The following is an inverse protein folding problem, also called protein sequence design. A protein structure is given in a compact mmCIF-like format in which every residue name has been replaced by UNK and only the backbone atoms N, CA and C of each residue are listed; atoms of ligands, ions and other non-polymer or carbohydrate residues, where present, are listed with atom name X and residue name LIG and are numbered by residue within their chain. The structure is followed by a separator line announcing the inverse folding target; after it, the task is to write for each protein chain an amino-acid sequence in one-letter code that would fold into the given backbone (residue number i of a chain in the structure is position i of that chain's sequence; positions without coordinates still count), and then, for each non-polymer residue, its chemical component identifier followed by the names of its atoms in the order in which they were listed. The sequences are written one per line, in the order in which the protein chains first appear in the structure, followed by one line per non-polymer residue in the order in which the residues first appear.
data_IF_937037671196
#
_entry.id   IF_937037671196
#
_cell.length_a   1.000
_cell.length_b   1.000
_cell.length_c   1.000
_cell.angle_alpha   90.00
_cell.angle_beta   90.00
_cell.angle_gamma   90.00
#
_symmetry.space_group_name_H-M   'P 1'
#
loop_
_entity.id
_entity.type
_entity.pdbx_description
1 polymer ?
#
# COMPACT_ATOMS: atom_id res chain seq x y z
N UNK A 1 -12.38 -8.40 10.31
CA UNK A 1 -12.37 -7.47 9.36
C UNK A 1 -13.10 -6.35 9.85
N UNK A 2 -14.21 -6.21 10.13
CA UNK A 2 -15.09 -5.41 11.24
C UNK A 2 -15.93 -5.39 12.32
N UNK A 3 -15.94 -4.54 12.93
CA UNK A 3 -16.94 -5.08 14.71
C UNK A 3 -18.15 -4.10 14.29
N UNK A 4 -19.74 -4.73 13.99
CA UNK A 4 -20.43 -4.03 14.20
C UNK A 4 -21.21 -3.16 15.15
N UNK A 5 -20.77 -1.91 15.79
CA UNK A 5 -21.90 -1.64 17.00
C UNK A 5 -22.48 -0.94 17.16
N UNK A 6 -24.28 -0.81 17.10
CA UNK A 6 -25.57 -0.13 17.11
C UNK A 6 -25.16 0.89 17.80
N UNK A 7 -25.51 2.03 16.91
CA UNK A 7 -25.36 3.85 17.84
C UNK A 7 -23.99 4.12 17.17
N UNK A 8 -22.95 3.29 17.84
CA UNK A 8 -21.22 3.55 17.74
C UNK A 8 -20.92 3.20 16.49
N UNK A 9 -21.65 2.92 14.97
CA UNK A 9 -20.40 2.80 13.42
C UNK A 9 -19.94 1.20 13.46
N UNK A 10 -18.88 1.42 12.45
CA UNK A 10 -18.15 0.15 12.38
C UNK A 10 -16.76 0.48 12.95
N UNK A 11 -16.15 -0.36 13.45
CA UNK A 11 -14.91 -0.37 14.15
C UNK A 11 -13.92 -1.46 13.42
N UNK A 12 -13.00 -1.57 12.86
CA UNK A 12 -12.28 -2.38 12.65
C UNK A 12 -11.46 -3.61 14.22
N UNK A 13 -11.62 -4.64 13.73
CA UNK A 13 -10.92 -5.33 14.83
C UNK A 13 -9.86 -5.31 14.78
N UNK A 14 -8.73 -5.52 16.12
CA UNK A 14 -7.38 -5.24 15.86
C UNK A 14 -6.61 -6.15 14.79
N UNK A 15 -7.32 -7.44 14.12
CA UNK A 15 -7.12 -8.12 12.80
C UNK A 15 -7.39 -6.99 11.42
N UNK A 16 -8.35 -6.19 11.59
CA UNK A 16 -8.65 -5.68 10.36
C UNK A 16 -7.71 -4.26 10.82
N UNK A 17 -7.16 -3.67 11.78
CA UNK A 17 -6.63 -2.96 11.80
C UNK A 17 -4.69 -2.89 11.17
N UNK A 18 -4.51 -4.51 11.92
CA UNK A 18 -3.20 -4.74 11.15
C UNK A 18 -3.15 -4.89 9.56
N UNK A 19 -4.41 -5.29 8.89
CA UNK A 19 -4.42 -5.84 7.56
C UNK A 19 -4.26 -4.10 6.98
N UNK A 20 -5.37 -3.22 7.19
CA UNK A 20 -5.98 -1.92 7.02
C UNK A 20 -4.67 -1.43 7.22
N UNK A 21 -2.99 -1.17 8.33
CA UNK A 21 -1.56 -0.23 8.23
C UNK A 21 -1.19 -1.58 6.99
N UNK A 22 -1.29 -2.58 6.89
CA UNK A 22 -0.34 -3.14 5.76
C UNK A 22 -0.59 -2.58 4.33
N UNK A 23 -1.98 -2.78 4.04
CA UNK A 23 -2.19 -2.12 2.61
C UNK A 23 -1.99 -0.89 2.59
N UNK A 24 -2.13 0.44 3.55
CA UNK A 24 -1.77 1.85 3.56
C UNK A 24 -0.07 1.79 2.92
N UNK A 25 0.73 0.73 3.90
CA UNK A 25 2.03 0.88 3.80
C UNK A 25 2.41 0.44 2.24
N UNK A 26 1.49 -0.25 1.60
CA UNK A 26 1.65 -1.33 0.30
C UNK A 26 1.43 0.03 -0.54
N UNK A 27 0.18 0.76 -0.66
CA UNK A 27 -0.39 1.85 -1.28
C UNK A 27 0.95 2.79 -1.81
N UNK A 28 1.66 3.75 -0.20
CA UNK A 28 2.35 4.33 -0.16
C UNK A 28 3.54 4.04 -1.04
N UNK A 29 4.06 3.03 -0.66
CA UNK A 29 5.48 2.49 -1.41
C UNK A 29 5.48 2.50 -2.66
N UNK A 30 4.17 1.96 -3.38
CA UNK A 30 4.12 1.70 -4.73
C UNK A 30 4.38 3.34 -5.02
N UNK A 31 2.35 4.17 -5.15
CA UNK A 31 2.95 5.52 -5.18
C UNK A 31 3.96 6.31 -5.28
N UNK A 32 4.87 6.22 -3.78
CA UNK A 32 6.00 6.78 -3.78
C UNK A 32 7.38 6.60 -5.04
N UNK A 33 6.97 5.36 -5.13
CA UNK A 33 7.94 4.47 -6.57
C UNK A 33 7.95 5.06 -7.49
N UNK A 34 6.60 5.36 -8.08
CA UNK A 34 5.62 5.37 -9.33
C UNK A 34 5.87 7.53 -9.84
N UNK A 35 6.14 7.84 -8.69
CA UNK A 35 6.05 9.58 -8.67
C UNK A 35 7.62 9.56 -8.71
N UNK A 36 8.38 9.71 -7.60
CA UNK A 36 9.59 10.04 -7.08
C UNK A 36 10.56 9.58 -8.48
N UNK A 37 10.58 7.63 -8.53
CA UNK A 37 11.51 6.96 -9.15
C UNK A 37 11.11 7.07 -10.61
N UNK A 38 9.79 6.70 -11.21
CA UNK A 38 9.40 6.59 -12.19
C UNK A 38 8.89 8.20 -13.15
N UNK A 39 8.82 9.03 -12.43
CA UNK A 39 8.80 10.14 -12.46
C UNK A 39 6.67 10.40 -13.01
N UNK A 40 6.04 9.23 -12.99
CA UNK A 40 4.47 9.26 -13.21
C UNK A 40 4.15 10.78 -12.81
N UNK A 41 3.00 11.22 -13.15
CA UNK A 41 2.17 12.22 -12.46
C UNK A 41 1.52 11.58 -10.96
N UNK A 42 1.76 12.31 -10.06
CA UNK A 42 1.22 12.03 -8.69
C UNK A 42 -0.15 11.30 -8.54
N UNK A 43 -1.26 11.81 -9.38
CA UNK A 43 -3.00 11.53 -9.49
C UNK A 43 -2.75 10.10 -10.33
N UNK A 44 -1.92 9.96 -11.00
CA UNK A 44 -1.97 8.43 -11.94
C UNK A 44 -1.09 7.47 -10.83
N UNK A 45 -0.11 7.67 -10.12
CA UNK A 45 0.85 7.11 -9.44
C UNK A 45 0.11 6.98 -8.18
N UNK A 46 -0.83 7.38 -7.36
CA UNK A 46 -1.70 6.97 -6.84
C UNK A 46 -2.76 6.08 -6.90
N UNK A 47 -3.41 6.23 -8.37
CA UNK A 47 -4.34 5.50 -8.94
C UNK A 47 -3.78 4.06 -9.02
N UNK A 48 -3.08 4.24 -9.67
CA UNK A 48 -1.94 2.97 -10.04
C UNK A 48 -1.47 2.28 -9.11
N UNK A 49 -1.00 2.93 -7.80
CA UNK A 49 -1.14 1.64 -6.67
C UNK A 49 -2.21 1.20 -6.05
N UNK A 50 -3.16 1.85 -6.44
CA UNK A 50 -4.40 1.36 -5.38
C UNK A 50 -5.61 0.06 -6.46
N UNK A 51 -4.80 0.50 -8.15
CA UNK A 51 -4.97 -0.98 -9.32
C UNK A 51 -4.17 -1.86 -8.45
N UNK A 52 -2.85 -1.74 -8.55
CA UNK A 52 -1.99 -2.93 -8.61
C UNK A 52 -2.30 -3.75 -6.96
N UNK A 53 -2.16 -2.94 -5.83
CA UNK A 53 -1.99 -3.50 -4.59
C UNK A 53 -3.59 -4.43 -4.60
N UNK A 54 -4.38 -4.34 -5.39
CA UNK A 54 -5.89 -5.07 -5.51
C UNK A 54 -5.62 -6.28 -6.18
N UNK A 55 -4.94 -6.30 -7.29
CA UNK A 55 -4.81 -7.20 -8.36
C UNK A 55 -3.95 -7.80 -8.37
N UNK A 56 -2.37 -7.23 -7.84
CA UNK A 56 -1.22 -8.49 -7.93
C UNK A 56 -1.25 -9.57 -6.66
N UNK A 57 -0.96 -10.72 -6.96
CA UNK A 57 -0.44 -11.33 -5.99
C UNK A 57 0.41 -10.95 -4.63
N UNK A 58 -0.12 -11.41 -3.56
CA UNK A 58 1.02 -10.79 -2.48
C UNK A 58 2.43 -10.78 -2.09
N UNK A 59 2.65 -12.14 -2.75
CA UNK A 59 3.80 -12.25 -2.99
C UNK A 59 4.71 -11.42 -3.75
N UNK A 60 4.18 -11.06 -4.89
CA UNK A 60 5.02 -10.57 -5.89
C UNK A 60 4.81 -8.94 -5.55
N UNK A 61 4.01 -8.22 -4.85
CA UNK A 61 3.55 -7.06 -3.91
C UNK A 61 5.02 -7.26 -2.64
N UNK A 62 5.29 -7.81 -2.16
CA UNK A 62 5.58 -8.20 -1.30
C UNK A 62 7.17 -8.07 -1.67
N UNK A 63 7.59 -8.98 -2.50
CA UNK A 63 9.10 -8.81 -3.40
C UNK A 63 9.49 -7.32 -3.60
N UNK A 64 8.12 -6.62 -4.77
CA UNK A 64 8.22 -5.55 -5.56
C UNK A 64 8.82 -4.77 -4.05
N UNK A 65 8.36 -4.51 -3.08
CA UNK A 65 8.57 -3.24 -1.71
C UNK A 65 9.75 -3.45 -1.51
N UNK A 66 9.96 -4.95 -1.16
CA UNK A 66 11.57 -5.31 -0.95
C UNK A 66 12.14 -4.60 -1.56
N UNK A 67 12.30 -4.79 -3.12
CA UNK A 67 13.08 -4.21 -3.71
C UNK A 67 13.32 -2.87 -4.00
N UNK A 68 11.94 -2.36 -3.90
CA UNK A 68 12.05 -0.76 -3.58
C UNK A 68 12.98 0.06 -2.50
N UNK A 69 12.58 -0.92 -1.58
CA UNK A 69 13.30 -0.36 -0.08
C UNK A 69 14.59 -0.31 -0.34
N UNK A 70 14.75 -1.44 -0.56
CA UNK A 70 16.54 -1.79 -0.87
C UNK A 70 17.04 -0.84 -2.14
N UNK A 71 16.30 -0.28 -2.94
CA UNK A 71 16.90 0.19 -3.91
C UNK A 71 16.96 1.87 -3.31
N UNK A 72 16.33 2.22 -2.38
CA UNK A 72 16.96 3.77 -1.21
C UNK A 72 17.63 4.03 -0.97
N UNK A 73 17.87 2.64 -0.44
CA UNK A 73 19.31 2.77 0.52
C UNK A 73 20.71 2.58 -0.27
N UNK A 74 20.18 2.42 -1.66
CA UNK A 74 21.80 2.46 -2.65
C UNK A 74 21.76 3.96 -3.30
N UNK A 75 20.84 4.96 -2.73
CA UNK A 75 21.75 6.56 -3.64
C UNK A 75 22.22 6.51 -2.94
N UNK A 76 23.90 6.65 -3.86
CA UNK A 76 25.48 6.90 -3.90
C UNK A 76 25.34 8.87 -4.11
#
# INVERSE_FOLDING_TARGET
MIQYQPYYGVKLTPMGEKLAESLEKKHKTLAKFFYEILGVNKKIAEKDACEIEHHVSRETIEKLIDFIENMKGRKK
#
